data_IF_693171818083
#
_entry.id   IF_693171818083
#
_cell.length_a   1.000
_cell.length_b   1.000
_cell.length_c   1.000
_cell.angle_alpha   90.00
_cell.angle_beta   90.00
_cell.angle_gamma   90.00
#
_symmetry.space_group_name_H-M   'P 1'
#
loop_
_entity.id
_entity.type
_entity.pdbx_description
1 polymer ?
#
# COMPACT_ATOMS: atom_id res chain seq x y z
N UNK A 1 16.88 -51.13 -54.74
CA UNK A 1 16.82 -49.68 -54.84
C UNK A 1 16.94 -49.10 -53.53
N UNK A 2 18.50 -48.76 -53.31
CA UNK A 2 18.52 -48.10 -51.71
C UNK A 2 18.14 -46.71 -52.02
N UNK A 3 17.73 -46.10 -50.95
CA UNK A 3 17.92 -44.80 -51.23
C UNK A 3 17.86 -44.15 -49.23
N UNK A 4 19.32 -44.01 -49.48
CA UNK A 4 19.78 -43.64 -47.72
C UNK A 4 19.08 -41.91 -47.61
N UNK A 5 18.73 -41.70 -46.24
CA UNK A 5 18.20 -40.93 -45.68
C UNK A 5 19.93 -40.55 -45.27
N UNK A 6 20.20 -39.25 -44.98
CA UNK A 6 21.00 -38.21 -44.26
C UNK A 6 20.20 -38.17 -43.25
N UNK A 7 21.50 -38.58 -42.22
CA UNK A 7 21.57 -38.12 -40.59
C UNK A 7 21.63 -36.87 -40.38
N UNK A 8 20.22 -36.53 -39.15
CA UNK A 8 20.16 -34.91 -38.81
C UNK A 8 21.06 -35.00 -37.29
N UNK A 9 22.45 -34.66 -37.77
CA UNK A 9 23.27 -34.06 -36.21
C UNK A 9 22.32 -33.09 -35.64
N UNK A 10 21.81 -33.24 -34.47
CA UNK A 10 21.67 -32.46 -33.47
C UNK A 10 22.53 -31.80 -32.74
N UNK A 11 22.46 -30.38 -33.16
CA UNK A 11 23.70 -29.57 -32.08
C UNK A 11 22.66 -29.10 -31.23
N UNK A 12 23.58 -30.06 -29.94
CA UNK A 12 23.12 -29.27 -28.78
C UNK A 12 23.42 -28.25 -28.36
N UNK A 13 22.10 -27.34 -28.23
CA UNK A 13 22.17 -25.82 -27.62
C UNK A 13 22.05 -25.92 -26.15
N UNK A 14 23.50 -26.09 -25.56
CA UNK A 14 23.56 -25.60 -24.41
C UNK A 14 22.84 -24.12 -23.93
N UNK A 15 21.55 -24.20 -23.09
CA UNK A 15 21.25 -22.59 -22.45
C UNK A 15 22.29 -22.08 -21.58
N UNK A 16 22.38 -20.59 -22.12
CA UNK A 16 23.11 -19.74 -21.17
C UNK A 16 22.68 -19.95 -19.68
N UNK A 17 24.28 -20.11 -18.94
CA UNK A 17 24.28 -20.10 -17.46
C UNK A 17 23.17 -19.27 -17.03
N UNK A 18 21.80 -19.11 -16.11
CA UNK A 18 20.95 -18.31 -15.85
C UNK A 18 22.25 -17.52 -14.85
N UNK A 19 22.20 -15.79 -14.79
CA UNK A 19 22.47 -14.97 -14.13
C UNK A 19 21.54 -15.40 -13.08
N UNK A 20 21.91 -15.97 -11.96
CA UNK A 20 21.24 -15.38 -10.90
C UNK A 20 21.88 -14.35 -10.00
N UNK A 21 21.60 -13.47 -10.09
CA UNK A 21 21.76 -11.79 -9.31
C UNK A 21 20.71 -11.41 -9.77
N UNK A 22 19.80 -11.17 -8.77
CA UNK A 22 18.79 -10.76 -8.69
C UNK A 22 19.42 -8.87 -8.59
N UNK A 23 19.22 -7.92 -9.11
CA UNK A 23 19.77 -6.75 -9.54
C UNK A 23 19.55 -6.41 -7.69
N UNK A 24 20.87 -5.53 -7.00
CA UNK A 24 20.20 -5.07 -5.67
C UNK A 24 19.08 -4.09 -5.80
N UNK A 25 18.88 -3.33 -6.11
CA UNK A 25 17.57 -2.40 -6.26
C UNK A 25 16.18 -3.80 -5.83
N UNK A 26 16.25 -4.79 -7.23
CA UNK A 26 15.21 -5.82 -6.78
C UNK A 26 15.20 -6.43 -5.62
N UNK A 27 16.36 -6.50 -5.09
CA UNK A 27 16.35 -6.98 -4.12
C UNK A 27 15.67 -6.41 -2.39
N UNK A 28 16.17 -5.23 -2.66
CA UNK A 28 15.33 -4.30 -1.40
C UNK A 28 13.85 -4.32 -1.60
N UNK A 29 13.60 -3.96 -3.19
CA UNK A 29 12.26 -4.22 -3.68
C UNK A 29 11.58 -5.64 -3.07
N UNK A 30 11.49 -6.64 -3.43
CA UNK A 30 11.46 -7.91 -2.66
C UNK A 30 11.39 -7.98 -1.18
N UNK A 31 12.54 -7.59 -0.39
CA UNK A 31 12.31 -7.76 0.88
C UNK A 31 11.56 -6.29 1.40
N UNK A 32 10.99 -5.30 0.78
CA UNK A 32 9.89 -4.39 1.11
C UNK A 32 9.05 -5.06 1.51
N UNK A 33 8.18 -5.67 0.07
CA UNK A 33 6.76 -6.34 -0.04
C UNK A 33 6.84 -7.69 0.77
N UNK A 34 7.79 -8.54 1.19
CA UNK A 34 7.85 -9.01 2.31
C UNK A 34 7.96 -8.65 4.07
N UNK A 35 8.63 -7.27 4.03
CA UNK A 35 8.13 -6.68 5.37
C UNK A 35 6.69 -6.56 5.21
N UNK A 36 5.89 -5.78 4.45
CA UNK A 36 4.82 -5.63 4.20
C UNK A 36 3.73 -6.27 4.57
N UNK A 37 4.21 -7.58 3.59
CA UNK A 37 3.33 -9.10 3.93
C UNK A 37 3.15 -9.74 5.55
N UNK A 38 4.27 -9.88 6.02
CA UNK A 38 4.90 -10.35 7.16
C UNK A 38 4.14 -9.05 8.51
N UNK A 39 4.05 -7.92 8.11
CA UNK A 39 3.42 -6.59 9.02
C UNK A 39 1.32 -6.97 9.25
N UNK A 40 0.83 -7.35 7.95
CA UNK A 40 0.01 -7.73 7.73
C UNK A 40 -0.35 -8.80 8.59
N UNK A 41 0.19 -10.27 8.18
CA UNK A 41 0.07 -11.22 8.74
C UNK A 41 0.03 -11.35 10.26
N UNK A 42 0.94 -10.57 10.85
CA UNK A 42 0.88 -10.33 12.45
C UNK A 42 -0.60 -10.10 13.48
N UNK A 43 -1.11 -9.53 12.78
CA UNK A 43 -2.66 -8.88 13.17
C UNK A 43 -3.74 -10.06 12.16
N UNK A 44 -4.66 -10.51 13.45
CA UNK A 44 -5.82 -10.94 12.66
C UNK A 44 -6.65 -9.36 11.65
N UNK A 45 -7.61 -9.73 10.98
CA UNK A 45 -8.17 -9.34 10.33
C UNK A 45 -9.38 -8.11 11.65
N UNK A 46 -9.78 -7.17 11.32
CA UNK A 46 -10.28 -6.28 12.08
C UNK A 46 -11.34 -6.81 12.18
N UNK A 47 -12.23 -6.43 13.48
CA UNK A 47 -13.12 -7.21 13.68
C UNK A 47 -15.06 -6.57 12.79
N UNK A 48 -15.55 -7.54 13.25
CA UNK A 48 -16.57 -7.49 12.45
C UNK A 48 -18.17 -7.47 14.05
N UNK A 49 -18.49 -6.36 14.42
CA UNK A 49 -19.46 -6.59 15.16
C UNK A 49 -20.80 -6.76 14.99
N UNK A 50 -21.63 -7.64 15.73
CA UNK A 50 -22.80 -7.89 15.40
C UNK A 50 -23.72 -6.39 16.58
N UNK A 51 -24.60 -5.82 15.64
CA UNK A 51 -25.25 -5.10 16.31
C UNK A 51 -26.64 -5.39 16.64
N UNK A 52 -27.77 -6.27 17.61
CA UNK A 52 -29.08 -6.34 17.38
C UNK A 52 -29.79 -5.89 18.22
N UNK A 53 -30.27 -4.72 16.90
CA UNK A 53 -30.75 -3.67 17.83
C UNK A 53 -32.53 -4.17 16.91
N UNK A 54 -33.75 -4.21 17.78
CA UNK A 54 -34.95 -4.87 18.47
C UNK A 54 -35.63 -4.61 17.10
N UNK A 55 -35.56 -3.36 16.19
CA UNK A 55 -36.51 -3.00 14.80
C UNK A 55 -36.05 -3.64 14.37
N UNK A 56 -34.63 -3.81 13.44
CA UNK A 56 -34.19 -4.45 12.63
C UNK A 56 -34.07 -5.95 13.11
N UNK A 57 -33.84 -6.43 13.97
CA UNK A 57 -34.13 -8.11 14.27
C UNK A 57 -35.70 -8.48 13.92
N UNK A 58 -36.56 -7.68 14.45
CA UNK A 58 -37.70 -7.82 14.23
C UNK A 58 -38.29 -7.82 12.93
N UNK A 59 -37.63 -7.38 12.31
CA UNK A 59 -37.72 -7.20 10.43
C UNK A 59 -37.09 -8.10 9.76
N UNK A 60 -36.16 -9.13 10.19
CA UNK A 60 -35.36 -10.18 9.92
C UNK A 60 -34.06 -9.16 9.27
N UNK A 61 -33.62 -8.31 9.87
CA UNK A 61 -32.17 -7.74 9.21
C UNK A 61 -31.48 -7.88 10.54
N UNK A 62 -30.16 -8.27 9.83
CA UNK A 62 -28.84 -8.13 11.00
C UNK A 62 -27.81 -7.12 10.79
N UNK A 63 -27.66 -6.12 11.60
CA UNK A 63 -26.26 -5.18 11.35
C UNK A 63 -25.29 -5.50 11.99
N UNK A 64 -24.68 -5.32 11.10
CA UNK A 64 -22.83 -5.39 11.44
C UNK A 64 -22.18 -4.28 11.39
N UNK A 65 -21.29 -3.76 12.53
CA UNK A 65 -20.21 -3.00 12.10
C UNK A 65 -18.94 -3.57 11.55
N UNK A 66 -18.19 -3.03 10.75
CA UNK A 66 -16.83 -3.43 10.53
C UNK A 66 -15.56 -2.12 11.40
N UNK A 67 -15.12 -2.85 12.33
CA UNK A 67 -14.52 -1.39 13.08
C UNK A 67 -12.84 -1.82 12.71
N UNK A 68 -12.60 -0.47 11.71
CA UNK A 68 -11.45 -0.64 11.38
C UNK A 68 -10.53 0.26 12.15
N UNK A 69 -11.12 0.43 13.38
CA UNK A 69 -10.15 1.33 14.34
C UNK A 69 -8.98 0.63 15.01
N UNK A 70 -9.20 -0.38 14.60
CA UNK A 70 -8.19 -1.41 15.42
C UNK A 70 -7.00 -1.76 14.57
N UNK A 71 -6.48 -1.15 13.33
CA UNK A 71 -5.40 -1.04 12.48
C UNK A 71 -4.53 -0.17 13.40
N UNK A 72 -3.11 -0.56 12.99
CA UNK A 72 -2.00 -0.53 13.61
C UNK A 72 -2.35 1.43 13.49
N UNK A 73 -2.50 2.31 12.83
CA UNK A 73 -2.73 3.33 12.24
C UNK A 73 -4.42 4.38 12.32
N UNK A 74 -4.83 3.21 13.66
CA UNK A 74 -6.56 3.74 13.76
C UNK A 74 -7.29 4.35 12.85
N UNK A 75 -7.56 3.52 11.71
CA UNK A 75 -7.99 3.97 10.46
C UNK A 75 -8.36 2.58 9.53
N UNK A 76 -10.03 2.56 8.56
CA UNK A 76 -9.53 1.96 7.45
C UNK A 76 -8.34 2.79 6.08
N UNK A 77 -7.85 3.38 6.35
CA UNK A 77 -6.63 4.08 5.42
C UNK A 77 -5.57 3.57 5.70
N UNK A 78 -5.55 2.73 6.62
CA UNK A 78 -4.20 1.81 6.70
C UNK A 78 -4.36 0.82 5.58
N UNK A 79 -5.81 0.04 5.27
CA UNK A 79 -5.89 -0.89 4.34
C UNK A 79 -5.44 -0.01 3.10
N UNK A 80 -5.89 1.29 2.48
CA UNK A 80 -5.39 1.81 1.22
C UNK A 80 -3.88 2.18 1.22
N UNK A 81 -3.02 2.40 2.13
CA UNK A 81 -1.61 2.84 2.25
C UNK A 81 -1.03 1.30 1.86
N UNK A 82 -1.12 0.67 2.40
CA UNK A 82 -0.75 -0.73 2.18
C UNK A 82 -0.94 -1.12 1.03
N UNK A 83 -1.81 -1.05 0.40
CA UNK A 83 -2.30 -1.13 -0.89
C UNK A 83 -1.48 -0.51 -1.99
N UNK A 84 -1.30 1.15 -1.73
CA UNK A 84 -0.43 2.12 -2.47
C UNK A 84 0.87 1.59 -2.31
N UNK A 85 1.49 1.38 -1.24
CA UNK A 85 3.21 1.10 -0.94
C UNK A 85 3.32 -0.58 -2.05
N UNK A 86 2.36 -1.40 -1.78
CA UNK A 86 2.71 -2.66 -2.87
C UNK A 86 2.35 -2.38 -4.01
N UNK A 87 1.26 -1.69 -4.66
CA UNK A 87 1.38 -0.90 -6.35
C UNK A 87 2.46 -0.07 -6.49
N UNK A 88 2.89 0.96 -5.47
CA UNK A 88 4.38 1.85 -6.28
C UNK A 88 5.23 0.43 -6.09
N UNK A 89 5.58 -0.39 -5.28
CA UNK A 89 7.02 -1.40 -5.28
C UNK A 89 7.07 -2.05 -6.61
N UNK A 90 6.10 -2.79 -6.75
CA UNK A 90 5.56 -3.56 -8.09
C UNK A 90 5.40 -2.70 -9.33
N UNK A 91 5.54 -1.72 -9.75
CA UNK A 91 5.39 -0.93 -10.18
C UNK A 91 6.99 -0.38 -10.67
N UNK A 92 7.74 -0.39 -9.26
CA UNK A 92 8.96 0.06 -9.64
C UNK A 92 9.18 1.74 -9.16
N UNK A 93 7.83 2.39 -8.86
CA UNK A 93 8.03 3.34 -8.43
C UNK A 93 8.60 4.31 -7.30
N UNK A 94 9.06 3.41 -6.20
CA UNK A 94 9.82 3.27 -5.11
C UNK A 94 10.64 2.44 -4.84
N UNK A 95 11.89 2.33 -4.32
CA UNK A 95 13.31 1.85 -4.48
C UNK A 95 13.72 2.64 -2.76
N UNK A 96 14.99 2.08 -2.63
CA UNK A 96 15.84 2.16 -1.90
C UNK A 96 15.75 3.27 -1.49
N UNK A 97 16.05 4.24 -0.45
CA UNK A 97 16.30 5.47 -0.28
C UNK A 97 14.90 6.51 -0.82
N UNK A 98 14.00 6.14 -1.84
CA UNK A 98 12.80 6.79 -2.18
C UNK A 98 12.18 7.96 -1.28
N UNK A 99 11.91 8.95 -1.35
CA UNK A 99 11.50 10.29 -0.42
C UNK A 99 9.99 9.69 -0.76
N UNK A 100 8.87 9.18 -0.05
CA UNK A 100 7.41 9.44 -0.58
C UNK A 100 6.70 10.37 -0.09
N UNK A 101 6.04 10.89 -0.59
CA UNK A 101 4.87 12.02 -0.59
C UNK A 101 3.89 12.32 -0.85
N UNK A 102 3.12 12.40 0.43
CA UNK A 102 1.68 12.49 0.16
C UNK A 102 1.00 13.88 0.03
N UNK A 103 -0.21 14.24 -0.76
CA UNK A 103 -0.96 15.02 -0.10
C UNK A 103 -2.37 15.18 0.78
N UNK A 104 -1.89 15.14 2.30
CA UNK A 104 -3.10 14.29 2.95
C UNK A 104 -2.71 15.27 4.45
N UNK A 105 -3.45 15.45 4.59
CA UNK A 105 -4.22 16.23 6.66
C UNK A 105 -4.55 15.14 7.41
N UNK A 106 -4.73 13.60 6.74
CA UNK A 106 -5.67 13.34 7.34
C UNK A 106 -4.79 11.53 7.81
N UNK A 107 -5.90 10.81 7.78
CA UNK A 107 -5.54 9.22 8.45
C UNK A 107 -4.46 8.50 6.88
N UNK A 108 -4.74 8.83 5.63
CA UNK A 108 -3.76 8.39 4.95
C UNK A 108 -2.41 8.92 5.14
N UNK A 109 -1.94 10.06 5.54
CA UNK A 109 -0.81 10.36 5.78
C UNK A 109 -0.14 9.81 6.71
N UNK A 110 -1.08 10.05 7.88
CA UNK A 110 -0.79 8.95 9.16
C UNK A 110 -0.30 7.22 9.10
N UNK A 111 -1.18 6.67 8.24
CA UNK A 111 -0.99 5.72 7.23
C UNK A 111 0.06 5.27 6.65
N UNK A 112 0.75 6.08 5.65
CA UNK A 112 1.63 6.23 4.65
C UNK A 112 2.80 6.43 5.50
N UNK A 113 2.88 7.40 6.88
CA UNK A 113 3.92 7.59 7.43
C UNK A 113 4.22 6.12 7.75
N UNK A 114 3.68 5.62 8.43
CA UNK A 114 4.06 4.09 9.15
C UNK A 114 4.62 3.39 8.23
N UNK A 115 3.67 3.12 7.32
CA UNK A 115 4.68 1.76 5.70
C UNK A 115 6.02 2.32 5.86
N UNK A 116 5.78 3.95 5.08
CA UNK A 116 7.46 4.09 5.47
C UNK A 116 8.20 4.09 6.08
N UNK A 117 7.65 4.17 7.09
CA UNK A 117 8.86 4.18 8.53
C UNK A 117 9.18 2.26 8.61
N UNK A 118 8.41 1.61 8.21
CA UNK A 118 8.59 -0.01 8.29
C UNK A 118 9.66 -0.07 7.00
N UNK A 119 9.41 0.52 6.17
CA UNK A 119 10.42 0.41 5.07
C UNK A 119 11.60 0.98 4.88
N UNK A 120 12.07 1.86 6.17
CA UNK A 120 13.28 2.67 6.06
C UNK A 120 12.89 3.97 5.53
N UNK A 121 11.89 4.23 4.58
CA UNK A 121 11.75 5.42 3.33
C UNK A 121 11.54 6.99 4.24
N UNK A 122 12.38 8.13 3.50
CA UNK A 122 11.93 9.12 3.68
C UNK A 122 10.07 9.20 3.69
N UNK A 123 9.27 10.30 4.21
CA UNK A 123 7.78 10.90 4.13
C UNK A 123 7.29 12.18 4.40
N UNK A 124 7.31 12.80 3.58
CA UNK A 124 6.81 13.66 3.73
C UNK A 124 5.26 14.03 2.80
N UNK A 125 4.64 14.31 3.94
CA UNK A 125 2.92 15.05 4.75
C UNK A 125 2.82 16.42 3.63
N UNK A 126 2.46 16.18 3.10
CA UNK A 126 2.02 17.81 2.21
C UNK A 126 0.15 18.22 3.13
N UNK A 127 0.31 19.73 3.67
CA UNK A 127 -0.92 19.62 4.46
C UNK A 127 -0.98 21.17 4.28
N UNK A 128 -2.86 22.16 4.35
CA UNK A 128 -2.84 22.87 4.77
C UNK A 128 -2.07 23.16 6.33
N UNK A 129 -1.74 24.72 6.52
CA UNK A 129 -1.31 25.04 8.06
C UNK A 129 -2.77 25.06 9.36
N UNK A 130 -3.49 24.89 9.18
CA UNK A 130 -4.97 24.25 9.68
C UNK A 130 -5.23 22.98 10.04
N UNK A 131 -4.39 21.93 9.92
CA UNK A 131 -4.00 20.89 9.98
C UNK A 131 -4.35 20.83 11.75
N UNK A 132 -4.85 19.54 12.24
CA UNK A 132 -4.72 19.39 13.51
C UNK A 132 -3.22 19.25 14.28
N UNK A 133 -3.14 19.58 15.04
CA UNK A 133 -2.08 19.18 16.13
C UNK A 133 -1.99 17.78 15.91
N UNK A 134 -2.95 17.09 16.53
CA UNK A 134 -2.86 15.57 16.79
C UNK A 134 -2.48 14.90 15.47
N UNK A 135 -3.12 15.30 13.99
CA UNK A 135 -2.83 14.75 13.01
C UNK A 135 -1.36 14.58 12.62
N UNK A 136 -0.25 16.11 12.82
CA UNK A 136 0.43 16.58 12.71
C UNK A 136 1.62 15.60 13.85
N UNK A 137 1.48 15.28 14.88
CA UNK A 137 2.16 14.38 15.91
C UNK A 137 1.80 13.38 15.59
N UNK A 138 1.27 12.62 15.03
CA UNK A 138 0.88 10.65 14.27
C UNK A 138 1.62 10.92 13.29
N UNK A 139 1.70 11.67 12.27
CA UNK A 139 2.75 11.46 11.42
C UNK A 139 4.14 11.53 11.85
N UNK A 140 4.22 12.60 12.64
CA UNK A 140 6.07 12.85 13.34
C UNK A 140 5.65 11.39 14.20
N UNK A 141 5.52 10.77 14.86
CA UNK A 141 5.48 9.80 15.83
C UNK A 141 5.95 8.38 14.88
N UNK A 142 5.61 8.60 13.76
CA UNK A 142 5.85 7.48 12.48
C UNK A 142 7.47 8.01 11.99
N UNK A 143 7.62 9.52 12.28
CA UNK A 143 8.92 9.68 12.13
C UNK A 143 8.95 10.70 9.87
N UNK A 144 7.48 10.51 10.02
CA UNK A 144 7.06 11.37 9.14
C UNK A 144 7.21 12.83 9.17
N UNK A 145 7.66 13.98 8.16
CA UNK A 145 7.53 15.43 8.03
C UNK A 145 6.36 16.13 7.37
N UNK A 146 6.08 17.15 8.19
CA UNK A 146 5.08 17.84 7.19
C UNK A 146 5.43 19.12 6.80
N UNK A 147 5.26 18.99 5.48
CA UNK A 147 5.43 20.47 4.49
C UNK A 147 4.03 21.49 4.78
N UNK A 148 3.98 22.15 5.24
CA UNK A 148 2.52 23.17 5.50
C UNK A 148 2.78 23.91 4.32
N UNK A 149 0.99 23.99 3.88
CA UNK A 149 0.74 25.36 3.13
C UNK A 149 -0.42 26.42 3.51
N UNK A 150 -0.69 27.11 2.92
CA UNK A 150 -1.41 28.24 3.42
C UNK A 150 -3.19 28.24 2.79
N UNK A 151 -3.00 27.31 1.30
CA UNK A 151 -4.74 26.70 1.23
C UNK A 151 -4.82 25.84 1.13
N UNK A 152 -6.10 25.04 0.97
CA UNK A 152 -6.19 23.53 0.91
C UNK A 152 -5.72 23.28 -0.99
N UNK A 153 -6.15 24.49 -1.24
CA UNK A 153 -5.75 24.45 -3.19
C UNK A 153 -4.61 24.19 -3.95
N UNK A 154 -3.48 24.99 -3.23
CA UNK A 154 -1.94 24.36 -2.71
C UNK A 154 -1.06 23.56 -2.53
N UNK A 155 -2.00 22.12 -1.72
CA UNK A 155 -1.53 21.06 -1.40
C UNK A 155 -0.98 20.16 -2.69
N UNK A 156 -2.00 19.69 -3.70
CA UNK A 156 -1.20 19.03 -4.61
C UNK A 156 -0.28 19.82 -5.79
N UNK A 157 0.12 21.00 -6.03
CA UNK A 157 0.85 21.20 -6.37
C UNK A 157 1.88 21.49 -5.67
N UNK A 158 2.18 21.58 -4.43
CA UNK A 158 3.25 21.67 -3.14
C UNK A 158 3.40 20.13 -3.25
N UNK A 159 3.06 19.27 -3.16
CA UNK A 159 3.33 17.99 -3.09
C UNK A 159 4.36 17.44 -4.71
N UNK A 160 3.90 17.65 -5.65
CA UNK A 160 4.51 17.90 -6.92
C UNK A 160 5.45 18.24 -6.86
N UNK A 161 5.37 19.41 -6.39
CA UNK A 161 7.03 20.21 -6.57
C UNK A 161 8.15 19.81 -5.10
N UNK A 162 7.50 19.30 -4.21
CA UNK A 162 8.11 18.27 -3.26
C UNK A 162 9.04 17.54 -3.61
N UNK A 163 8.11 16.62 -4.82
CA UNK A 163 8.20 15.16 -4.73
C UNK A 163 9.61 15.20 -5.99
N UNK A 164 9.14 16.36 -6.97
CA UNK A 164 10.41 16.55 -8.03
C UNK A 164 11.51 17.44 -7.02
N UNK A 165 11.63 18.12 -5.78
CA UNK A 165 12.81 18.35 -5.69
C UNK A 165 13.49 17.49 -4.79
N UNK A 166 12.88 16.39 -3.97
CA UNK A 166 13.75 15.39 -3.10
C UNK A 166 14.01 14.41 -4.09
N UNK A 167 13.62 14.24 -6.05
CA UNK A 167 13.64 12.93 -6.69
C UNK A 167 12.99 11.98 -5.98
N UNK A 168 11.60 12.21 -5.41
CA UNK A 168 10.98 11.26 -4.48
C UNK A 168 9.85 10.96 -5.33
N UNK A 169 8.62 10.02 -4.53
CA UNK A 169 7.54 9.43 -5.06
C UNK A 169 6.55 10.98 -4.88
N UNK A 170 5.80 11.50 -5.48
CA UNK A 170 3.82 11.67 -4.99
C UNK A 170 2.77 10.41 -5.17
N UNK A 171 2.78 9.86 -4.20
CA UNK A 171 1.74 8.57 -4.26
C UNK A 171 0.17 8.79 -4.77
N UNK A 172 0.12 10.17 -4.38
CA UNK A 172 -1.90 10.78 -5.30
C UNK A 172 -2.54 9.68 -5.16
N UNK A 173 -3.17 9.12 -3.46
CA UNK A 173 -4.16 8.80 -3.54
C UNK A 173 -5.39 8.61 -4.30
N UNK A 174 -5.79 9.71 -4.34
CA UNK A 174 -6.58 10.02 -5.12
C UNK A 174 -7.09 9.50 -7.18
N UNK A 175 -5.84 9.66 -7.39
CA UNK A 175 -5.61 8.90 -8.62
C UNK A 175 -5.46 7.16 -8.76
N UNK A 176 -4.62 6.82 -7.68
CA UNK A 176 -4.65 5.47 -7.89
C UNK A 176 -5.14 4.64 -6.66
N UNK A 177 -6.26 5.07 -5.80
CA UNK A 177 -6.74 4.33 -4.63
C UNK A 177 -7.67 3.18 -5.47
N UNK A 178 -8.28 3.01 -6.57
CA UNK A 178 -8.94 2.17 -7.03
C UNK A 178 -7.95 1.18 -7.81
N UNK A 179 -7.00 1.27 -8.51
CA UNK A 179 -6.40 0.96 -8.79
C UNK A 179 -5.61 0.24 -8.14
N UNK A 180 -4.74 0.47 -6.90
CA UNK A 180 -3.90 0.08 -6.20
C UNK A 180 -4.82 -0.87 -5.27
N UNK A 181 -6.08 -0.93 -4.50
CA UNK A 181 -6.93 -1.63 -3.57
C UNK A 181 -7.50 -2.68 -4.66
N UNK A 182 -7.71 -2.43 -6.15
CA UNK A 182 -8.58 -4.30 -6.59
C UNK A 182 -7.55 -4.68 -7.18
N UNK A 183 -6.37 -4.23 -7.53
CA UNK A 183 -5.31 -5.24 -7.86
C UNK A 183 -4.69 -6.36 -7.08
N UNK A 184 -5.22 -7.26 -7.60
CA UNK A 184 -4.75 -8.35 -6.87
C UNK A 184 -5.98 -8.95 -5.48
N UNK A 185 -6.74 -8.59 -5.85
CA UNK A 185 -7.84 -8.78 -4.36
C UNK A 185 -7.36 -8.14 -3.21
N UNK A 186 -6.32 -7.27 -3.28
CA UNK A 186 -5.05 -6.94 -2.32
C UNK A 186 -6.26 -6.50 -1.09
N UNK A 187 -6.92 -6.72 -0.37
CA UNK A 187 -7.20 -6.41 1.15
C UNK A 187 -8.51 -5.66 1.04
N UNK A 188 -9.15 -5.66 0.31
CA UNK A 188 -10.14 -4.52 -0.29
C UNK A 188 -11.32 -5.52 1.36
N UNK A 189 -11.95 -4.10 1.56
CA UNK A 189 -12.48 -4.00 2.79
C UNK A 189 -14.03 -5.27 2.57
N UNK A 190 -14.41 -4.83 1.63
CA UNK A 190 -15.51 -6.03 1.10
C UNK A 190 -15.08 -7.08 1.14
N UNK A 191 -14.12 -7.42 0.33
CA UNK A 191 -13.84 -9.21 0.43
C UNK A 191 -13.48 -9.35 2.03
N UNK A 192 -12.98 -8.59 3.01
CA UNK A 192 -12.96 -9.32 4.24
C UNK A 192 -14.32 -9.07 5.04
N UNK A 193 -14.98 -8.51 4.81
CA UNK A 193 -16.59 -8.47 5.69
C UNK A 193 -17.28 -9.66 4.97
N UNK A 194 -17.45 -9.79 3.52
CA UNK A 194 -18.33 -11.33 3.41
C UNK A 194 -17.26 -12.44 3.68
N UNK A 195 -15.84 -12.68 3.88
CA UNK A 195 -15.22 -13.56 4.08
C UNK A 195 -15.98 -13.71 6.04
N UNK A 196 -16.25 -12.56 6.56
CA UNK A 196 -16.29 -12.66 8.23
C UNK A 196 -17.57 -13.34 8.04
N UNK A 197 -18.69 -12.52 7.28
CA UNK A 197 -20.81 -12.81 7.35
C UNK A 197 -20.78 -14.13 6.97
N UNK A 198 -19.54 -14.90 5.73
CA UNK A 198 -19.80 -16.34 5.35
C UNK A 198 -19.93 -17.20 6.62
N UNK A 199 -19.68 -16.92 7.87
CA UNK A 199 -19.87 -17.61 8.76
C UNK A 199 -20.36 -17.43 10.15
N UNK A 200 -21.27 -16.50 9.59
CA UNK A 200 -22.26 -16.07 10.71
C UNK A 200 -23.64 -16.62 9.76
#
# INVERSE_FOLDING_TARGET
>A
MNSAHPDRTTTGLTPPAGRSGARPESAWVNQAIERIQADFQRSADTHLIALPLAPFAAAGIDLYFKDESTHPTGSLKHRLARSLFLYALCNGWITEGTTVVEASSGSTAVSEAYFARLLGLPFVAVMPRSTSAEKVDLISFYGGRCHFVDGAAQVYDAARQVAAETGGRYMDQFTYAERATDWRGNNNIAQSMFAQMARE
#
